data_IF_189118174583
#
_entry.id   IF_189118174583
#
_cell.length_a   1.000
_cell.length_b   1.000
_cell.length_c   1.000
_cell.angle_alpha   90.00
_cell.angle_beta   90.00
_cell.angle_gamma   90.00
#
_symmetry.space_group_name_H-M   'P 1'
#
loop_
_entity.id
_entity.type
_entity.pdbx_description
1 polymer ?
#
# COMPACT_ATOMS: atom_id res chain seq x y z
N UNK A 1 8.61 29.03 5.18
CA UNK A 1 9.43 28.29 4.03
C UNK A 1 10.73 27.57 4.95
N UNK A 2 10.98 26.24 3.98
CA UNK A 2 11.85 25.26 4.50
C UNK A 2 12.60 25.48 3.10
N UNK A 3 14.43 25.78 3.56
CA UNK A 3 15.25 25.48 2.96
C UNK A 3 15.86 24.06 2.52
N UNK A 4 16.17 24.09 0.95
CA UNK A 4 16.44 23.23 0.21
C UNK A 4 17.52 22.92 0.64
N UNK A 5 18.25 21.88 0.54
CA UNK A 5 19.45 20.90 1.38
C UNK A 5 19.26 19.43 0.59
N UNK A 6 20.55 19.21 0.06
CA UNK A 6 21.06 18.24 -0.35
C UNK A 6 21.96 17.11 0.56
N UNK A 7 22.57 18.09 1.44
CA UNK A 7 23.72 17.85 2.21
C UNK A 7 23.10 16.95 3.70
N UNK A 8 21.86 16.74 3.63
CA UNK A 8 21.59 16.02 5.37
C UNK A 8 20.92 14.89 4.38
N UNK A 9 21.14 13.73 5.81
CA UNK A 9 20.81 12.55 6.20
C UNK A 9 19.51 12.42 5.74
N UNK A 10 18.51 13.26 5.88
CA UNK A 10 17.22 13.12 5.97
C UNK A 10 16.15 14.00 4.77
N UNK A 11 15.67 12.80 4.07
CA UNK A 11 15.24 13.32 2.95
C UNK A 11 14.04 14.26 3.38
N UNK A 12 13.95 15.68 2.20
CA UNK A 12 13.25 16.56 2.18
C UNK A 12 11.68 16.57 1.24
N UNK A 13 11.84 15.63 0.69
CA UNK A 13 10.65 14.88 -0.60
C UNK A 13 10.46 13.56 -0.35
N UNK A 14 8.89 12.77 -0.35
CA UNK A 14 8.66 11.78 -0.96
C UNK A 14 9.11 11.18 -2.17
N UNK A 15 9.79 10.20 -2.27
CA UNK A 15 10.46 9.61 -3.42
C UNK A 15 8.91 9.14 -4.25
N UNK A 16 7.48 8.57 -3.56
CA UNK A 16 6.94 8.01 -4.49
C UNK A 16 5.87 9.48 -4.71
N UNK A 17 5.92 10.81 -5.01
CA UNK A 17 5.28 11.62 -5.25
C UNK A 17 5.47 12.92 -5.53
N UNK A 18 7.35 13.14 -5.05
CA UNK A 18 8.34 14.19 -5.39
C UNK A 18 7.61 15.76 -4.57
N UNK A 19 6.16 15.61 -3.42
CA UNK A 19 6.19 16.25 -2.91
C UNK A 19 7.11 16.55 -1.85
N UNK A 20 7.22 17.90 -1.28
CA UNK A 20 8.33 18.37 -0.65
C UNK A 20 7.50 17.97 0.83
N UNK A 21 8.40 17.65 2.02
CA UNK A 21 8.14 17.58 3.68
C UNK A 21 9.33 18.44 4.16
N UNK A 22 8.51 18.90 5.04
CA UNK A 22 9.25 19.53 6.48
C UNK A 22 9.51 19.34 7.98
N UNK A 23 8.77 17.82 8.21
CA UNK A 23 8.87 17.57 9.59
C UNK A 23 10.00 16.95 9.79
N UNK A 24 10.57 15.90 9.40
CA UNK A 24 11.53 14.71 9.07
C UNK A 24 13.06 16.31 9.63
N UNK A 25 12.31 17.19 8.65
CA UNK A 25 14.16 18.29 8.32
C UNK A 25 13.80 19.29 9.80
N UNK A 26 13.06 19.54 10.30
CA UNK A 26 12.88 20.53 10.71
C UNK A 26 12.81 19.95 12.54
N UNK A 27 12.61 18.59 12.70
CA UNK A 27 12.79 17.64 13.87
C UNK A 27 14.25 17.56 14.30
N UNK A 28 15.25 17.15 13.39
CA UNK A 28 16.38 17.00 12.89
C UNK A 28 17.06 18.18 13.31
N UNK A 29 16.58 19.62 13.82
CA UNK A 29 17.25 20.40 13.67
C UNK A 29 16.35 21.03 15.55
N UNK A 30 16.08 20.09 16.07
CA UNK A 30 15.65 20.45 16.93
C UNK A 30 14.33 21.04 17.66
N UNK A 31 13.63 21.73 16.35
CA UNK A 31 12.56 22.37 16.55
C UNK A 31 11.49 20.89 16.67
N UNK A 32 10.58 21.14 17.87
CA UNK A 32 9.77 19.92 18.94
C UNK A 32 7.84 20.33 17.97
N UNK A 33 7.48 19.38 17.59
CA UNK A 33 6.16 19.21 17.11
C UNK A 33 5.16 20.36 18.12
N UNK A 34 5.59 21.12 19.28
CA UNK A 34 4.95 21.84 19.93
C UNK A 34 4.95 23.45 19.02
N UNK A 35 5.83 23.19 18.37
CA UNK A 35 5.90 24.84 17.95
C UNK A 35 5.65 25.01 16.35
N UNK A 36 5.24 24.09 15.70
CA UNK A 36 4.87 23.79 14.45
C UNK A 36 3.39 23.25 14.14
N UNK A 37 2.84 23.93 12.92
CA UNK A 37 1.63 23.82 12.39
C UNK A 37 1.58 22.11 12.35
N UNK A 38 0.41 21.62 12.30
CA UNK A 38 -0.17 20.31 11.86
C UNK A 38 1.05 19.65 10.46
N UNK A 39 0.96 20.65 9.67
CA UNK A 39 1.74 20.55 7.88
C UNK A 39 2.93 19.79 8.51
N UNK A 40 3.71 19.90 9.57
CA UNK A 40 5.45 19.70 9.59
C UNK A 40 5.36 18.70 10.74
N UNK A 41 4.57 17.52 10.62
CA UNK A 41 5.17 16.26 11.51
C UNK A 41 5.90 15.51 10.66
N UNK A 42 6.86 14.97 11.94
CA UNK A 42 7.85 14.71 11.76
C UNK A 42 7.04 13.14 11.44
N UNK A 43 5.87 12.62 11.72
CA UNK A 43 5.26 11.12 10.74
C UNK A 43 4.66 11.59 9.28
N UNK A 44 4.95 12.25 8.70
CA UNK A 44 4.42 12.45 7.71
C UNK A 44 5.61 12.36 6.60
N UNK A 45 6.79 11.68 6.62
CA UNK A 45 7.47 11.74 6.17
C UNK A 45 8.71 9.96 6.79
N UNK A 46 8.35 9.09 6.53
CA UNK A 46 9.27 7.95 7.25
C UNK A 46 9.47 7.34 6.18
N UNK A 47 10.81 6.41 6.33
CA UNK A 47 11.43 5.25 5.50
C UNK A 47 9.98 4.07 5.89
N UNK A 48 10.11 3.40 4.42
CA UNK A 48 8.67 2.11 4.73
C UNK A 48 9.24 1.49 5.80
N UNK A 49 10.22 0.73 6.27
CA UNK A 49 11.11 -0.06 7.06
C UNK A 49 10.52 0.16 8.79
N UNK A 50 10.63 2.00 8.58
CA UNK A 50 9.74 2.57 9.97
C UNK A 50 8.89 2.21 10.39
N UNK A 51 7.67 2.12 9.72
CA UNK A 51 6.38 2.34 9.85
C UNK A 51 5.59 0.87 9.82
N UNK A 52 4.67 1.15 10.84
CA UNK A 52 3.97 -0.20 12.18
C UNK A 52 2.45 0.70 11.28
N UNK A 53 1.95 -0.58 11.18
CA UNK A 53 0.59 -0.96 10.51
C UNK A 53 -0.14 -1.91 11.27
N UNK A 54 -1.04 -1.44 12.18
CA UNK A 54 -2.04 -2.32 12.87
C UNK A 54 -3.39 -2.53 12.59
N UNK A 55 -4.00 -1.61 11.40
CA UNK A 55 -4.82 -2.20 10.56
C UNK A 55 -5.16 -1.62 9.41
N UNK A 56 -6.09 -2.62 8.86
CA UNK A 56 -5.88 -2.46 7.12
C UNK A 56 -6.91 -1.25 6.50
N UNK A 57 -5.91 -0.54 5.78
CA UNK A 57 -6.28 0.54 5.28
C UNK A 57 -8.01 0.75 4.59
N UNK A 58 -8.72 1.56 4.59
CA UNK A 58 -9.92 1.57 3.87
C UNK A 58 -10.18 1.53 2.70
N UNK A 59 -8.99 2.14 1.86
CA UNK A 59 -8.82 2.23 0.58
C UNK A 59 -8.20 1.26 -0.42
N UNK A 60 -7.60 0.20 0.49
CA UNK A 60 -6.97 -1.19 0.08
C UNK A 60 -8.13 -1.89 -1.02
N UNK A 61 -7.44 -2.58 -2.09
CA UNK A 61 -8.36 -3.14 -3.41
C UNK A 61 -9.21 -1.87 -3.78
N UNK A 62 -8.92 -0.74 -4.17
CA UNK A 62 -9.87 0.19 -4.80
C UNK A 62 -11.24 0.74 -3.59
N UNK A 63 -10.87 0.22 -2.57
CA UNK A 63 -11.83 0.64 -1.40
C UNK A 63 -12.97 -0.55 -1.54
N UNK A 64 -12.67 -1.28 -2.19
CA UNK A 64 -13.96 -2.67 -2.21
C UNK A 64 -14.19 -3.43 -0.75
N UNK A 65 -15.34 -3.08 -0.47
CA UNK A 65 -15.19 -3.89 0.96
C UNK A 65 -14.78 -5.04 1.51
N UNK A 66 -16.00 -5.94 0.49
CA UNK A 66 -15.75 -7.03 0.66
C UNK A 66 -14.29 -8.20 0.30
N UNK A 67 -13.19 -7.23 -1.00
CA UNK A 67 -11.95 -7.47 -0.92
C UNK A 67 -11.42 -7.71 0.50
N UNK A 68 -11.74 -6.11 0.92
CA UNK A 68 -10.88 -5.32 2.11
C UNK A 68 -11.53 -6.99 3.25
N UNK A 69 -12.29 -7.19 3.72
CA UNK A 69 -13.00 -7.90 4.64
C UNK A 69 -12.35 -9.62 4.18
N UNK A 70 -12.49 -10.18 3.01
CA UNK A 70 -11.81 -11.27 2.48
C UNK A 70 -9.84 -11.26 3.01
N UNK A 71 -9.53 -10.27 2.62
CA UNK A 71 -7.88 -9.59 3.00
C UNK A 71 -7.50 -10.41 4.53
N UNK A 72 -8.69 -9.57 5.31
CA UNK A 72 -8.78 -9.82 6.88
C UNK A 72 -8.32 -11.09 7.22
N UNK A 73 -9.77 -12.11 6.71
CA UNK A 73 -9.97 -13.25 7.02
C UNK A 73 -8.95 -14.07 6.33
N UNK A 74 -8.08 -14.06 5.34
CA UNK A 74 -7.17 -14.43 5.06
C UNK A 74 -5.68 -14.62 5.55
N UNK A 75 -5.22 -13.09 6.65
CA UNK A 75 -4.18 -12.69 6.90
C UNK A 75 -4.57 -13.38 8.87
N UNK A 76 -5.93 -13.60 9.08
CA UNK A 76 -6.26 -14.57 10.71
C UNK A 76 -6.31 -15.78 9.75
N UNK A 77 -6.45 -16.44 9.09
CA UNK A 77 -6.36 -17.79 8.91
C UNK A 77 -4.69 -18.14 8.70
N UNK A 78 -4.07 -17.11 8.51
CA UNK A 78 -2.68 -17.44 8.13
C UNK A 78 -2.03 -17.54 9.63
N UNK A 79 -1.95 -16.87 11.22
CA UNK A 79 -2.02 -16.61 11.91
C UNK A 79 -1.07 -15.89 12.16
N UNK A 80 -0.93 -14.78 11.09
CA UNK A 80 -0.14 -14.01 11.27
C UNK A 80 -0.94 -12.43 11.41
N UNK A 81 0.24 -11.46 12.50
CA UNK A 81 -0.50 -10.59 12.51
C UNK A 81 -0.25 -9.62 10.70
N UNK A 82 -0.82 -8.19 10.89
CA UNK A 82 -1.24 -7.93 9.73
C UNK A 82 0.56 -6.88 9.38
N UNK A 83 1.36 -6.49 10.50
CA UNK A 83 2.49 -6.05 10.14
C UNK A 83 3.59 -7.08 10.01
N UNK A 84 3.41 -8.78 10.33
CA UNK A 84 4.07 -9.20 9.79
C UNK A 84 4.22 -9.95 8.31
N UNK A 85 2.88 -9.92 7.96
CA UNK A 85 2.41 -9.93 6.68
C UNK A 85 3.47 -9.02 5.67
N UNK A 86 2.73 -7.68 6.13
CA UNK A 86 3.20 -6.71 5.59
C UNK A 86 5.24 -6.32 5.35
N UNK A 87 5.63 -6.81 6.79
CA UNK A 87 6.94 -6.90 6.50
C UNK A 87 7.82 -8.46 5.18
N UNK A 88 7.22 -9.28 5.41
CA UNK A 88 7.32 -10.19 4.46
C UNK A 88 7.19 -9.81 3.24
N UNK A 89 6.16 -8.81 2.63
CA UNK A 89 5.87 -8.57 1.71
C UNK A 89 6.53 -7.67 1.22
N UNK A 90 7.08 -6.60 1.83
CA UNK A 90 8.61 -5.55 1.98
C UNK A 90 9.62 -6.53 1.67
N UNK A 91 10.07 -7.73 2.11
CA UNK A 91 10.81 -8.59 1.35
C UNK A 91 11.37 -8.71 0.36
N UNK A 92 9.80 -9.36 -0.02
CA UNK A 92 9.70 -10.02 -1.76
C UNK A 92 9.46 -8.68 -2.37
N UNK A 93 8.88 -7.56 -1.90
CA UNK A 93 9.63 -6.06 -3.10
C UNK A 93 11.11 -5.90 -3.07
N UNK A 94 11.53 -5.92 -1.96
CA UNK A 94 13.00 -5.82 -2.18
C UNK A 94 13.58 -6.48 -2.83
N UNK A 95 13.64 -7.56 -3.08
CA UNK A 95 14.18 -8.84 -3.92
C UNK A 95 13.68 -9.01 -5.18
N UNK A 96 12.99 -8.20 -5.60
CA UNK A 96 12.31 -8.23 -6.92
C UNK A 96 11.72 -9.59 -6.97
N UNK A 97 10.96 -10.01 -6.54
CA UNK A 97 9.54 -11.37 -6.06
C UNK A 97 8.85 -11.14 -6.83
N UNK A 98 8.37 -10.03 -6.61
CA UNK A 98 6.85 -9.31 -7.03
C UNK A 98 7.31 -8.05 -8.61
N UNK A 99 6.12 -8.14 -9.41
CA UNK A 99 5.87 -7.52 -10.81
C UNK A 99 5.67 -5.87 -9.84
N UNK A 100 6.26 -5.02 -9.94
CA UNK A 100 6.39 -3.99 -9.60
C UNK A 100 5.54 -2.98 -10.99
N UNK A 101 5.53 -2.78 -11.55
CA UNK A 101 4.60 -2.23 -12.89
C UNK A 101 3.11 -1.39 -12.28
N UNK A 102 2.71 -1.98 -11.57
CA UNK A 102 1.55 -1.77 -11.22
C UNK A 102 1.29 -0.80 -9.76
N UNK A 103 2.65 -0.68 -9.70
CA UNK A 103 3.11 0.37 -8.05
C UNK A 103 2.79 1.64 -9.02
N UNK A 104 1.81 2.15 -8.63
CA UNK A 104 1.14 3.75 -8.33
C UNK A 104 1.84 4.93 -7.90
N UNK A 105 2.98 4.56 -8.03
CA UNK A 105 4.29 5.24 -7.65
C UNK A 105 4.81 5.99 -8.41
N UNK A 106 6.13 7.34 -8.16
CA UNK A 106 6.80 8.12 -8.81
C UNK A 106 8.62 7.08 -8.74
N UNK A 107 9.59 7.04 -9.54
CA UNK A 107 10.45 6.56 -9.00
C UNK A 107 10.86 4.92 -8.67
N UNK A 108 9.34 3.68 -9.33
CA UNK A 108 9.02 2.81 -8.45
C UNK A 108 10.58 2.05 -8.86
N UNK A 109 11.51 2.11 -9.46
CA UNK A 109 12.81 1.41 -9.53
C UNK A 109 13.64 1.32 -8.42
N UNK A 110 13.58 2.62 -8.04
CA UNK A 110 14.46 2.80 -6.93
C UNK A 110 13.90 2.66 -5.78
N UNK A 111 12.60 2.37 -5.18
CA UNK A 111 12.08 2.43 -4.29
C UNK A 111 12.58 1.08 -3.13
N UNK A 112 12.76 1.09 -2.20
CA UNK A 112 13.14 -0.09 -1.28
C UNK A 112 12.83 0.24 0.14
N UNK A 113 12.58 -0.85 0.82
CA UNK A 113 12.13 -0.53 2.39
C UNK A 113 12.87 0.68 3.04
N UNK A 114 14.10 0.88 2.41
CA UNK A 114 15.02 2.29 2.93
C UNK A 114 14.44 3.56 3.10
N UNK A 115 13.56 3.49 1.82
CA UNK A 115 12.66 4.69 0.96
C UNK A 115 12.35 5.56 1.40
N UNK A 116 12.12 6.78 2.06
CA UNK A 116 11.27 7.43 2.48
C UNK A 116 9.99 8.03 2.00
N UNK A 117 9.07 7.37 2.02
CA UNK A 117 7.75 7.96 1.62
C UNK A 117 6.83 8.38 2.51
N UNK A 118 5.53 8.96 2.18
CA UNK A 118 4.58 9.84 2.98
C UNK A 118 3.75 9.08 3.17
N UNK A 119 2.72 9.15 4.00
CA UNK A 119 1.12 8.33 4.18
C UNK A 119 0.59 7.93 3.67
N UNK A 120 0.37 8.82 2.38
CA UNK A 120 -0.28 8.73 1.25
C UNK A 120 0.58 7.58 0.06
N UNK A 121 1.76 7.89 0.02
CA UNK A 121 2.17 6.96 -0.87
C UNK A 121 2.65 5.55 0.18
N UNK A 122 2.39 5.49 1.31
CA UNK A 122 2.50 4.26 1.92
C UNK A 122 1.31 4.09 2.17
N UNK A 123 0.27 4.22 2.16
CA UNK A 123 -0.79 3.46 2.27
C UNK A 123 -1.25 3.12 0.50
N UNK A 124 -1.06 3.39 -0.50
CA UNK A 124 -0.62 3.00 -2.14
C UNK A 124 0.11 1.40 -1.80
N UNK A 125 1.07 1.50 -1.36
CA UNK A 125 2.48 0.45 -1.39
C UNK A 125 1.71 -0.62 -0.63
N UNK A 126 0.98 -0.46 0.44
CA UNK A 126 0.49 -1.52 1.19
C UNK A 126 -0.69 -1.76 0.45
N UNK A 127 -1.66 -1.24 -0.20
CA UNK A 127 -2.71 -1.81 -1.17
C UNK A 127 -1.81 -2.52 -2.28
N UNK A 128 -0.68 -2.28 -2.78
CA UNK A 128 0.17 -2.95 -4.01
C UNK A 128 0.56 -3.98 -3.10
N UNK A 129 1.01 -4.28 -1.93
CA UNK A 129 1.12 -5.11 -1.59
C UNK A 129 0.88 -6.54 -1.21
N UNK A 130 -0.76 -6.37 -0.58
CA UNK A 130 -1.50 -6.70 0.04
C UNK A 130 -2.40 -7.50 -1.22
N UNK A 131 -2.51 -6.76 -1.99
CA UNK A 131 -2.62 -7.31 -3.80
C UNK A 131 -2.23 -8.62 -4.31
N UNK A 132 -0.57 -8.26 -4.40
CA UNK A 132 0.18 -9.75 -4.09
C UNK A 132 -0.14 -10.29 -3.43
N UNK A 133 -0.15 -10.29 -2.20
CA UNK A 133 -0.63 -11.13 -0.81
C UNK A 133 -2.15 -12.67 -1.46
N UNK A 134 -2.76 -11.79 -2.06
CA UNK A 134 -4.11 -12.18 -2.09
C UNK A 134 -4.15 -13.01 -3.59
N UNK A 135 -3.37 -12.46 -4.26
CA UNK A 135 -3.00 -13.08 -5.23
C UNK A 135 -2.46 -14.60 -5.77
N UNK A 136 -1.29 -14.31 -4.76
CA UNK A 136 0.07 -15.54 -3.89
C UNK A 136 -1.03 -16.90 -3.47
N UNK A 137 -2.08 -16.43 -2.65
CA UNK A 137 -2.64 -17.37 -1.69
C UNK A 137 -3.04 -18.56 -2.98
N UNK A 138 -3.01 -20.01 -2.41
CA UNK A 138 -3.83 -20.64 -3.06
C UNK A 138 -4.85 -20.86 -2.66
N UNK A 139 -5.42 -21.64 -3.41
CA UNK A 139 -7.06 -21.82 -3.47
C UNK A 139 -7.72 -22.87 -1.96
N UNK A 140 -7.15 -23.35 -2.06
CA UNK A 140 -7.26 -24.01 -0.41
C UNK A 140 -6.99 -23.13 1.30
N UNK A 141 -6.14 -21.89 0.85
CA UNK A 141 -5.63 -21.19 2.02
C UNK A 141 -6.94 -19.88 1.68
N UNK A 142 -7.74 -19.89 0.71
CA UNK A 142 -8.91 -18.99 0.56
C UNK A 142 -9.63 -19.08 1.72
N UNK A 143 -10.83 -17.91 2.33
CA UNK A 143 -12.11 -18.68 2.71
C UNK A 143 -12.96 -19.14 1.39
N UNK A 144 -13.71 -19.77 1.84
CA UNK A 144 -14.41 -20.60 0.87
C UNK A 144 -15.25 -19.91 -0.05
N UNK A 145 -15.83 -18.93 0.86
CA UNK A 145 -17.04 -17.86 0.07
C UNK A 145 -16.33 -17.27 -1.12
N UNK A 146 -14.73 -16.83 -0.80
CA UNK A 146 -13.90 -16.24 -1.85
C UNK A 146 -13.26 -16.97 -2.70
N UNK A 147 -13.32 -18.25 -2.32
CA UNK A 147 -12.44 -19.29 -3.54
C UNK A 147 -13.54 -19.79 -4.28
N UNK A 148 -15.21 -19.78 -4.05
CA UNK A 148 -16.05 -19.81 -5.08
C UNK A 148 -16.43 -18.70 -5.97
N UNK A 149 -15.83 -17.61 -6.05
CA UNK A 149 -16.22 -16.27 -7.10
C UNK A 149 -15.35 -17.01 -8.07
N UNK A 150 -16.11 -16.22 -9.18
CA UNK A 150 -15.49 -16.70 -10.42
C UNK A 150 -14.81 -14.83 -10.56
N UNK A 151 -13.94 -14.79 -11.51
CA UNK A 151 -13.24 -13.86 -11.58
C UNK A 151 -14.08 -12.47 -12.50
N UNK A 152 -14.00 -11.74 -12.43
CA UNK A 152 -14.62 -10.63 -13.07
C UNK A 152 -13.44 -10.09 -14.25
N UNK A 153 -14.11 -10.03 -15.19
CA UNK A 153 -13.32 -9.98 -16.42
C UNK A 153 -12.67 -8.41 -16.60
N UNK A 154 -13.12 -7.33 -15.88
CA UNK A 154 -12.34 -6.50 -15.88
C UNK A 154 -11.15 -6.39 -14.10
N UNK A 155 -11.36 -7.29 -13.89
CA UNK A 155 -10.19 -7.67 -12.06
C UNK A 155 -10.55 -6.70 -11.17
N UNK A 156 -9.04 -6.33 -11.18
CA UNK A 156 -9.10 -4.75 -10.47
C UNK A 156 -9.29 -3.75 -11.30
N UNK A 157 -9.54 -3.87 -12.56
CA UNK A 157 -9.72 -2.30 -12.66
C UNK A 157 -11.35 -2.28 -12.98
N UNK A 158 -11.84 -2.85 -13.30
CA UNK A 158 -13.39 -3.21 -12.11
C UNK A 158 -13.99 -1.82 -11.94
N UNK A 159 -14.32 -0.78 -12.36
CA UNK A 159 -15.47 0.52 -11.79
C UNK A 159 -16.51 -0.08 -10.72
N UNK A 160 -17.07 -0.88 -11.14
CA UNK A 160 -18.65 -1.36 -10.93
C UNK A 160 -18.49 -1.58 -8.93
N UNK A 161 -16.79 -2.32 -9.31
CA UNK A 161 -16.69 -2.53 -7.38
C UNK A 161 -16.86 -1.23 -6.87
N UNK A 162 -16.83 -0.36 -7.05
CA UNK A 162 -16.97 0.49 -6.18
C UNK A 162 -18.10 1.21 -5.93
N UNK A 163 -19.20 1.41 -6.57
CA UNK A 163 -21.22 1.41 -6.26
C UNK A 163 -21.84 0.19 -6.98
N UNK A 164 -21.37 -0.43 -6.95
CA UNK A 164 -22.58 -1.82 -7.08
C UNK A 164 -21.75 -3.28 -5.87
N UNK A 165 -22.78 -3.05 -4.52
CA UNK A 165 -22.05 -3.79 -3.58
C UNK A 165 -22.43 -5.08 -3.99
N UNK A 166 -24.00 -5.93 -4.71
CA UNK A 166 -24.06 -6.95 -5.41
C UNK A 166 -22.72 -8.02 -6.41
N UNK A 167 -22.17 -6.44 -7.01
CA UNK A 167 -21.51 -6.97 -7.99
C UNK A 167 -19.96 -7.46 -7.31
N UNK A 168 -19.33 -6.13 -6.48
CA UNK A 168 -18.06 -6.29 -5.44
C UNK A 168 -18.26 -7.74 -4.53
N UNK A 169 -19.29 -7.97 -4.38
CA UNK A 169 -19.73 -9.43 -3.20
C UNK A 169 -19.53 -10.83 -4.28
N UNK A 170 -20.19 -10.53 -5.87
CA UNK A 170 -20.21 -11.53 -6.42
C UNK A 170 -19.05 -12.36 -6.78
N UNK A 171 -18.15 -10.94 -7.38
CA UNK A 171 -17.02 -11.47 -8.39
C UNK A 171 -15.76 -11.46 -7.74
N UNK A 172 -14.81 -12.28 -7.95
CA UNK A 172 -13.48 -11.57 -7.52
C UNK A 172 -12.88 -10.15 -7.70
N UNK A 173 -12.62 -9.51 -7.62
CA UNK A 173 -11.68 -8.55 -8.33
C UNK A 173 -10.22 -8.33 -7.92
N UNK A 174 -9.89 -9.21 -6.83
CA UNK A 174 -8.00 -9.52 -6.99
C UNK A 174 -7.94 -10.66 -8.17
N UNK A 175 -7.83 -10.01 -9.14
CA UNK A 175 -7.57 -10.53 -10.12
C UNK A 175 -6.74 -9.83 -11.44
N UNK A 176 -6.07 -10.76 -12.52
CA UNK A 176 -5.82 -9.90 -13.43
C UNK A 176 -7.16 -9.75 -14.66
N UNK A 177 -6.82 -8.66 -15.25
CA UNK A 177 -8.03 -8.24 -16.33
C UNK A 177 -8.01 -9.11 -17.70
N UNK A 178 -8.92 -9.78 -17.75
CA UNK A 178 -9.37 -10.45 -19.09
C UNK A 178 -9.75 -10.18 -20.21
N UNK A 179 -10.53 -8.65 -19.84
CA UNK A 179 -10.84 -7.91 -21.37
C UNK A 179 -10.79 -6.43 -20.47
N UNK A 180 -10.48 -5.26 -21.65
CA UNK A 180 -10.63 -3.89 -21.76
C UNK A 180 -9.17 -4.02 -22.20
N UNK A 181 -8.77 -2.52 -22.69
CA UNK A 181 -7.45 -2.45 -23.52
C UNK A 181 -6.89 -2.56 -22.11
N UNK A 182 -5.36 -3.74 -22.16
CA UNK A 182 -4.66 -3.79 -21.42
C UNK A 182 -3.54 -2.64 -21.87
N UNK A 183 -3.23 -2.07 -20.52
CA UNK A 183 -1.79 -1.03 -21.07
C UNK A 183 -0.82 -1.30 -21.32
#
# INVERSE_FOLDING_TARGET
MMPARSNISIPQKCLGCDKAFCGAYWYSQGVSSSHCNLICNQDTLKSIYQRHISALPDTIHGGNPYEKDITERCIQQSGKTLQVVISEWISKFDNMEIDRSRLQLNNVDAITSRTYICNHCYSKFVDFLLYWFRVSLPQNLLPRDAAERESCWYGFMCRTQHHRPDHAKKLNHVCRPTRGNQP
#
